data_IF_100079877628
#
_entry.id   IF_100079877628
#
_cell.length_a   1.000
_cell.length_b   1.000
_cell.length_c   1.000
_cell.angle_alpha   90.00
_cell.angle_beta   90.00
_cell.angle_gamma   90.00
#
_symmetry.space_group_name_H-M   'P 1'
#
loop_
_entity.id
_entity.type
_entity.pdbx_description
1 polymer ?
#
# COMPACT_ATOMS: atom_id res chain seq x y z
N UNK A 1 1.70 -18.55 -0.33
CA UNK A 1 2.75 -17.78 0.54
C UNK A 1 1.98 -16.18 0.63
N UNK A 2 1.49 -15.40 1.51
CA UNK A 2 1.56 -14.03 1.22
C UNK A 2 2.59 -13.27 1.18
N UNK A 3 2.90 -12.61 0.17
CA UNK A 3 3.83 -11.12 0.36
C UNK A 3 3.89 -10.79 1.57
N UNK A 4 5.33 -10.20 1.80
CA UNK A 4 5.21 -9.33 3.08
C UNK A 4 4.47 -7.81 3.17
N UNK A 5 4.58 -7.05 4.03
CA UNK A 5 4.21 -5.77 3.66
C UNK A 5 5.13 -4.86 2.46
N UNK A 6 6.52 -4.97 3.47
CA UNK A 6 7.66 -4.63 2.25
C UNK A 6 7.63 -5.14 0.91
N UNK A 7 7.71 -6.21 0.65
CA UNK A 7 7.41 -6.82 -0.68
C UNK A 7 6.35 -6.32 -1.48
N UNK A 8 5.32 -6.00 -0.93
CA UNK A 8 4.20 -5.72 -1.55
C UNK A 8 4.08 -3.86 -2.21
N UNK A 9 5.44 -3.54 -1.14
CA UNK A 9 4.91 -1.88 -1.59
C UNK A 9 6.33 -1.67 -2.57
N UNK A 10 7.40 -3.00 -2.20
CA UNK A 10 8.04 -2.39 -3.67
C UNK A 10 7.44 -2.77 -5.28
N UNK A 11 6.42 -3.71 -4.85
CA UNK A 11 5.94 -4.38 -6.06
C UNK A 11 5.20 -3.35 -6.67
N UNK A 12 4.29 -2.58 -6.01
CA UNK A 12 3.41 -1.46 -6.00
C UNK A 12 4.24 -0.47 -6.58
N UNK A 13 5.60 0.40 -5.89
CA UNK A 13 5.85 1.06 -6.67
C UNK A 13 6.89 0.76 -7.79
N UNK A 14 6.99 -0.56 -8.27
CA UNK A 14 7.58 -0.65 -9.39
C UNK A 14 6.55 -0.34 -10.83
N UNK A 15 5.35 -0.97 -10.46
CA UNK A 15 4.00 -1.34 -10.83
C UNK A 15 3.32 0.33 -11.57
N UNK A 16 3.56 0.85 -10.15
CA UNK A 16 2.93 2.49 -10.69
C UNK A 16 3.94 3.69 -10.33
N UNK A 17 5.20 3.48 -10.78
CA UNK A 17 6.15 4.51 -10.25
C UNK A 17 6.16 5.78 -11.27
N UNK A 18 5.55 5.65 -12.18
CA UNK A 18 5.17 7.01 -13.13
C UNK A 18 3.34 7.51 -13.16
N UNK A 19 2.60 7.09 -11.75
CA UNK A 19 1.12 7.29 -11.15
C UNK A 19 1.83 8.19 -10.09
N UNK A 20 2.91 7.80 -9.29
CA UNK A 20 2.85 8.53 -8.08
C UNK A 20 3.80 9.32 -8.19
N UNK A 21 3.72 10.73 -7.18
CA UNK A 21 4.13 11.57 -7.48
C UNK A 21 5.89 11.09 -6.99
N UNK A 22 6.66 11.80 -7.51
CA UNK A 22 8.26 11.82 -7.53
C UNK A 22 8.76 11.96 -5.85
N UNK A 23 7.78 13.15 -4.89
CA UNK A 23 8.42 12.83 -3.62
C UNK A 23 8.00 11.81 -2.74
N UNK A 24 6.81 11.08 -2.78
CA UNK A 24 5.82 10.28 -2.42
C UNK A 24 6.73 8.66 -2.95
N UNK A 25 7.43 8.60 -4.22
CA UNK A 25 8.07 7.98 -4.71
C UNK A 25 9.21 7.74 -3.96
N UNK A 26 10.00 9.11 -3.05
CA UNK A 26 10.99 9.07 -2.67
C UNK A 26 11.14 8.49 -1.16
N UNK A 27 9.65 8.92 -0.88
CA UNK A 27 9.27 8.81 1.04
C UNK A 27 9.28 7.02 0.75
N UNK A 28 8.53 6.56 0.15
CA UNK A 28 8.30 5.38 0.36
C UNK A 28 9.70 4.58 -0.15
N UNK A 29 10.43 4.46 -0.99
CA UNK A 29 12.05 4.29 -0.88
C UNK A 29 12.65 4.15 0.40
N UNK A 30 12.85 5.33 1.34
CA UNK A 30 13.38 5.80 2.53
C UNK A 30 12.99 4.76 3.42
N UNK A 31 11.39 4.68 3.62
CA UNK A 31 10.63 3.77 4.96
C UNK A 31 10.89 2.19 4.11
N UNK A 32 11.22 2.02 2.71
CA UNK A 32 11.60 0.51 2.68
C UNK A 32 13.09 -0.08 3.18
N UNK A 33 13.88 1.84 3.10
CA UNK A 33 15.61 1.16 3.36
C UNK A 33 15.57 1.08 4.72
N UNK A 34 14.62 1.98 5.49
CA UNK A 34 14.84 1.83 7.04
C UNK A 34 13.92 1.23 7.75
N UNK A 35 13.49 -0.33 7.01
CA UNK A 35 13.18 -1.07 7.66
C UNK A 35 11.29 -1.32 7.90
N UNK A 36 11.07 0.37 7.70
CA UNK A 36 9.74 0.29 7.53
C UNK A 36 8.59 0.45 6.64
N UNK A 37 8.83 -0.88 5.93
CA UNK A 37 8.00 -0.62 4.33
C UNK A 37 6.88 -1.32 4.73
N UNK A 38 6.29 -1.88 5.85
CA UNK A 38 5.09 -1.66 6.34
C UNK A 38 4.15 -0.13 6.07
N UNK A 39 4.85 0.79 6.76
CA UNK A 39 4.18 2.10 6.58
C UNK A 39 4.43 2.89 5.03
N UNK A 40 5.49 2.04 4.73
CA UNK A 40 5.26 2.71 2.97
C UNK A 40 4.20 1.56 1.93
N UNK A 41 3.78 0.71 2.22
CA UNK A 41 2.71 0.22 1.96
C UNK A 41 1.43 0.89 2.66
N UNK A 42 1.33 1.15 3.57
CA UNK A 42 -0.02 1.59 4.12
C UNK A 42 0.01 3.32 3.24
N UNK A 43 1.25 3.84 3.52
CA UNK A 43 0.99 5.49 2.96
C UNK A 43 0.81 5.23 1.38
N UNK A 44 0.95 4.14 0.58
CA UNK A 44 0.73 3.53 -0.99
C UNK A 44 -0.37 3.76 -1.31
N UNK A 45 -0.77 2.60 -0.32
CA UNK A 45 -2.75 2.10 -0.26
C UNK A 45 -3.29 3.47 -0.02
N UNK A 46 -3.26 4.37 1.00
CA UNK A 46 -3.82 5.60 0.85
C UNK A 46 -4.11 6.18 -0.33
N UNK A 47 -2.44 6.81 -0.93
CA UNK A 47 -2.38 7.51 -2.13
C UNK A 47 -3.39 6.89 -3.60
N UNK A 48 -3.30 5.76 -3.38
CA UNK A 48 -3.36 4.97 -4.50
C UNK A 48 -5.24 4.50 -4.72
N UNK A 49 -5.58 4.48 -3.29
CA UNK A 49 -7.14 4.66 -3.46
C UNK A 49 -7.63 6.39 -3.54
N UNK A 50 -6.76 7.04 -3.10
CA UNK A 50 -7.10 8.46 -3.11
C UNK A 50 -7.35 9.24 -4.66
N UNK A 51 -6.26 8.77 -5.27
CA UNK A 51 -5.87 8.77 -6.46
C UNK A 51 -6.31 7.75 -7.74
N UNK A 52 -6.75 6.82 -7.29
CA UNK A 52 -7.60 5.70 -8.07
C UNK A 52 -6.71 5.03 -8.85
N UNK A 53 -5.40 4.75 -8.99
CA UNK A 53 -4.52 4.06 -9.43
C UNK A 53 -4.30 2.58 -8.89
N UNK A 54 -4.55 2.66 -7.74
CA UNK A 54 -4.73 0.99 -7.24
C UNK A 54 -5.76 0.47 -8.20
N UNK A 55 -5.11 -1.14 -8.70
CA UNK A 55 -6.07 -2.12 -9.00
C UNK A 55 -6.54 -2.79 -8.21
N UNK A 56 -7.81 -3.65 -8.13
CA UNK A 56 -8.55 -4.43 -7.57
C UNK A 56 -7.84 -5.15 -6.86
N UNK A 57 -7.11 -6.29 -8.05
CA UNK A 57 -6.15 -7.36 -6.96
C UNK A 57 -4.85 -6.79 -6.07
N UNK A 58 -4.49 -5.54 -5.85
CA UNK A 58 -3.57 -5.06 -5.06
C UNK A 58 -4.57 -4.69 -3.71
N UNK A 59 -5.71 -4.14 -3.97
CA UNK A 59 -6.51 -3.81 -2.86
C UNK A 59 -7.34 -4.74 -2.38
N UNK A 60 -7.26 -5.88 -2.94
CA UNK A 60 -7.49 -7.63 -2.10
C UNK A 60 -6.54 -7.99 -1.34
N UNK A 61 -5.18 -7.53 -1.82
CA UNK A 61 -3.85 -8.00 -1.15
C UNK A 61 -4.00 -7.02 0.18
N UNK A 62 -3.97 -5.67 -0.30
CA UNK A 62 -3.73 -4.55 1.07
C UNK A 62 -4.50 -4.77 1.98
N UNK A 63 -6.33 -5.22 1.59
CA UNK A 63 -7.03 -6.04 2.60
C UNK A 63 -7.00 -7.09 3.42
N UNK A 64 -6.17 -7.99 2.65
CA UNK A 64 -5.54 -9.54 3.11
C UNK A 64 -4.66 -8.65 4.10
N UNK A 65 -3.78 -7.90 4.55
CA UNK A 65 -2.85 -7.36 5.11
C UNK A 65 -3.08 -6.70 6.17
N UNK A 66 -4.53 -5.56 5.64
CA UNK A 66 -4.83 -5.40 7.10
C UNK A 66 -5.80 -5.92 7.74
N UNK A 67 -6.52 -7.21 7.03
CA UNK A 67 -7.01 -8.15 8.94
C UNK A 67 -6.26 -9.28 9.36
N UNK A 68 -5.10 -9.36 8.35
CA UNK A 68 -3.83 -10.06 9.23
C UNK A 68 -3.37 -9.17 10.84
N UNK A 69 -3.70 -7.66 10.61
CA UNK A 69 -2.84 -6.58 11.21
C UNK A 69 -1.65 -6.34 11.05
N UNK A 70 -1.14 -6.34 9.45
CA UNK A 70 0.04 -5.91 9.26
C UNK A 70 0.48 -4.38 9.22
N UNK A 71 -0.75 -3.85 9.14
CA UNK A 71 -0.59 -2.41 9.49
C UNK A 71 -0.39 -1.49 11.28
N UNK A 72 -0.66 -2.61 11.75
CA UNK A 72 -0.35 -2.26 13.39
C UNK A 72 -1.97 -1.73 13.46
N UNK A 73 -1.46 -0.38 14.32
CA UNK A 73 -2.49 0.22 14.70
C UNK A 73 -3.84 0.98 13.36
N UNK A 74 -3.09 1.26 12.34
CA UNK A 74 -3.34 1.71 10.92
C UNK A 74 -4.75 0.60 10.12
N UNK A 75 -4.24 -0.75 10.49
CA UNK A 75 -5.02 -1.70 10.05
C UNK A 75 -6.84 -1.52 9.92
N UNK A 76 -6.97 -0.76 10.78
CA UNK A 76 -8.77 -0.28 10.10
C UNK A 76 -8.94 0.77 9.50
N UNK A 77 -8.03 1.47 9.42
CA UNK A 77 -7.94 2.55 8.40
C UNK A 77 -7.32 1.60 6.84
N UNK A 78 -6.72 0.79 7.00
CA UNK A 78 -6.25 0.57 5.67
C UNK A 78 -7.51 -0.86 4.97
N UNK A 79 -8.07 -1.55 6.28
CA UNK A 79 -9.62 -2.04 5.31
C UNK A 79 -10.33 -1.50 5.09
N UNK A 80 -10.55 0.03 5.27
CA UNK A 80 -11.63 1.42 4.73
C UNK A 80 -11.25 1.52 3.39
N UNK A 81 -9.96 2.04 3.08
CA UNK A 81 -8.82 2.17 1.83
C UNK A 81 -9.42 1.35 0.96
N UNK A 82 -8.72 0.37 1.15
CA UNK A 82 -8.82 -1.31 0.31
C UNK A 82 -9.97 -1.28 0.16
N UNK A 83 -11.24 -2.02 0.73
CA UNK A 83 -12.33 -1.22 0.42
C UNK A 83 -13.26 -0.55 0.04
N UNK A 84 -12.75 0.97 -0.20
CA UNK A 84 -13.31 2.09 -1.20
C UNK A 84 -13.18 1.77 -2.61
N UNK A 85 -11.23 0.86 -3.11
CA UNK A 85 -11.51 0.65 -4.39
C UNK A 85 -12.21 -0.60 -4.66
N UNK A 86 -12.14 -1.33 -4.11
CA UNK A 86 -13.11 -2.47 -4.17
C UNK A 86 -14.27 -2.54 -4.54
N UNK A 87 -14.76 -1.34 -4.36
CA UNK A 87 -16.57 -1.14 -4.25
C UNK A 87 -16.47 -0.10 -5.71
N UNK A 88 -15.38 0.38 -6.31
CA UNK A 88 -15.47 1.69 -7.42
C UNK A 88 -15.59 0.90 -8.46
#
# INVERSE_FOLDING_TARGET
>A
MLLSTTEWAEEILAAHVDDISPADVTLARSLIDDGDGWLAAYDLLGSGADEGWLTAAEAETALAFARAGKFGKFSAGAENDARSVLAS
#
